data_IF_487694393364
#
_entry.id   IF_487694393364
#
_cell.length_a   1.000
_cell.length_b   1.000
_cell.length_c   1.000
_cell.angle_alpha   90.00
_cell.angle_beta   90.00
_cell.angle_gamma   90.00
#
_symmetry.space_group_name_H-M   'P 1'
#
loop_
_entity.id
_entity.type
_entity.pdbx_description
1 polymer ?
#
# COMPACT_ATOMS: atom_id res chain seq x y z
N UNK A 1 5.05 -26.77 37.12
CA UNK A 1 4.08 -25.85 35.96
C UNK A 1 4.38 -25.26 34.94
N UNK A 2 3.87 -25.40 34.09
CA UNK A 2 4.66 -24.82 32.52
C UNK A 2 4.62 -23.29 33.14
N UNK A 3 5.36 -22.69 31.81
CA UNK A 3 5.88 -20.96 31.75
C UNK A 3 4.06 -20.24 32.18
N UNK A 4 3.83 -20.63 30.90
CA UNK A 4 2.01 -20.18 30.18
C UNK A 4 1.31 -20.21 31.55
N UNK A 5 1.28 -21.41 32.27
CA UNK A 5 0.07 -21.62 33.19
C UNK A 5 0.81 -20.82 34.20
N UNK A 6 1.75 -20.57 35.00
CA UNK A 6 2.48 -19.91 36.13
C UNK A 6 2.02 -17.92 35.77
N UNK A 7 2.29 -17.76 34.31
CA UNK A 7 2.40 -16.64 34.17
C UNK A 7 0.60 -16.15 34.34
N UNK A 8 -0.12 -17.17 34.30
CA UNK A 8 -1.87 -16.95 34.05
C UNK A 8 -2.01 -16.81 35.65
N UNK A 9 -1.63 -18.21 36.64
CA UNK A 9 -1.86 -17.92 37.71
C UNK A 9 -1.39 -16.46 38.52
N UNK A 10 -0.47 -16.47 38.40
CA UNK A 10 0.68 -15.19 38.82
C UNK A 10 0.06 -13.60 38.73
N UNK A 11 -1.18 -13.41 37.57
CA UNK A 11 -1.89 -12.74 36.96
C UNK A 11 -3.14 -12.28 37.76
N UNK A 12 -3.83 -13.53 37.68
CA UNK A 12 -4.83 -13.85 38.61
C UNK A 12 -4.49 -13.37 40.11
N UNK A 13 -3.76 -14.14 40.97
CA UNK A 13 -3.62 -13.68 42.56
C UNK A 13 -3.22 -12.30 42.64
N UNK A 14 -2.59 -11.50 41.71
CA UNK A 14 -2.26 -10.27 41.60
C UNK A 14 -3.52 -9.05 41.45
N UNK A 15 -4.27 -10.10 40.49
CA UNK A 15 -6.00 -8.96 40.37
C UNK A 15 -7.10 -9.24 41.60
N UNK A 16 -6.96 -10.45 42.03
CA UNK A 16 -7.54 -10.95 43.79
C UNK A 16 -7.14 -9.86 44.86
N UNK A 17 -5.89 -9.57 44.66
CA UNK A 17 -5.07 -8.70 45.86
C UNK A 17 -5.21 -7.55 45.36
N UNK A 18 -5.66 -6.91 44.13
CA UNK A 18 -6.44 -5.93 44.14
C UNK A 18 -4.33 -5.10 43.98
N UNK A 19 -3.53 -5.83 43.49
CA UNK A 19 -1.91 -5.35 43.11
C UNK A 19 -1.68 -5.19 41.55
N UNK A 20 -2.32 -5.64 40.85
CA UNK A 20 -2.16 -5.46 39.26
C UNK A 20 -3.83 -5.76 38.54
N UNK A 21 -3.26 -5.75 37.33
CA UNK A 21 -4.35 -6.07 36.43
C UNK A 21 -3.79 -6.71 34.82
N UNK A 22 -4.05 -7.78 34.92
CA UNK A 22 -3.55 -8.40 33.42
C UNK A 22 -4.09 -7.50 32.26
N UNK A 23 -3.10 -7.18 31.51
CA UNK A 23 -2.86 -6.29 30.42
C UNK A 23 -2.26 -7.25 28.77
N UNK A 24 -3.37 -7.36 27.70
CA UNK A 24 -2.40 -7.58 26.74
C UNK A 24 -2.02 -6.75 25.75
N UNK A 25 -0.92 -6.72 25.46
CA UNK A 25 0.32 -5.40 25.14
C UNK A 25 0.22 -6.44 23.90
N UNK A 26 -0.36 -5.29 22.69
CA UNK A 26 -0.18 -5.97 20.90
C UNK A 26 1.19 -5.05 20.49
N UNK A 27 2.38 -5.33 19.82
CA UNK A 27 3.40 -5.12 19.28
C UNK A 27 3.24 -5.41 17.70
N UNK A 28 3.21 -4.39 17.22
CA UNK A 28 2.77 -4.94 15.24
C UNK A 28 4.68 -4.53 15.12
N UNK A 29 4.84 -5.10 14.29
CA UNK A 29 5.85 -4.73 13.14
C UNK A 29 5.62 -3.77 12.11
N UNK A 30 6.72 -3.16 12.06
CA UNK A 30 6.12 -1.94 10.81
C UNK A 30 6.71 -3.22 9.39
N UNK A 31 5.96 -2.77 8.19
CA UNK A 31 6.21 -3.48 7.35
C UNK A 31 5.89 -2.73 6.02
N UNK A 32 7.23 -2.41 5.08
CA UNK A 32 6.81 -2.05 3.99
C UNK A 32 5.58 -2.33 3.03
N UNK A 33 4.63 -1.88 2.63
CA UNK A 33 3.91 -2.41 1.89
C UNK A 33 3.88 -2.54 0.51
N UNK A 34 4.78 -1.50 -0.44
CA UNK A 34 4.93 -1.09 -1.47
C UNK A 34 6.30 -2.36 -2.05
N UNK A 35 6.16 -2.52 -3.36
CA UNK A 35 7.22 -3.28 -4.19
C UNK A 35 7.70 -2.86 -5.15
N UNK A 36 9.36 -2.94 -5.48
CA UNK A 36 9.43 -1.79 -6.54
C UNK A 36 9.35 -3.13 -7.53
N UNK A 37 8.49 -3.27 -7.94
CA UNK A 37 8.09 -4.46 -9.27
C UNK A 37 7.13 -3.67 -10.12
N UNK A 38 7.18 -4.57 -11.39
CA UNK A 38 6.09 -3.60 -12.05
C UNK A 38 4.98 -4.61 -11.97
N UNK A 39 4.65 -6.38 -12.22
CA UNK A 39 3.63 -6.67 -12.30
C UNK A 39 3.08 -6.56 -10.58
N UNK A 40 1.98 -6.00 -10.60
CA UNK A 40 0.92 -5.82 -9.13
C UNK A 40 0.27 -4.70 -9.42
N UNK A 41 -0.72 -4.95 -8.74
CA UNK A 41 -1.48 -3.85 -8.13
C UNK A 41 -0.74 -1.98 -8.19
N UNK A 42 -1.06 -1.03 -8.95
CA UNK A 42 -0.19 -0.20 -9.01
C UNK A 42 -1.58 1.12 -8.12
N UNK A 43 -0.66 1.99 -6.89
CA UNK A 43 -0.93 2.65 -6.02
C UNK A 43 -1.62 3.78 -6.95
N UNK A 44 -2.86 4.05 -6.35
CA UNK A 44 -3.73 5.48 -6.76
C UNK A 44 -3.36 6.22 -6.43
N UNK A 45 -1.99 6.62 -6.02
CA UNK A 45 -1.57 8.17 -5.54
C UNK A 45 -0.31 8.84 -6.14
N UNK A 46 -0.11 10.43 -6.70
CA UNK A 46 0.18 11.31 -7.11
C UNK A 46 0.71 12.29 -6.03
N UNK A 47 2.07 12.73 -6.47
CA UNK A 47 2.07 14.15 -5.25
C UNK A 47 2.32 14.99 -5.82
N UNK A 48 2.15 16.11 -4.63
CA UNK A 48 2.20 17.49 -4.84
C UNK A 48 3.15 18.01 -3.96
N UNK A 49 4.26 18.31 -4.88
CA UNK A 49 4.80 19.16 -3.73
C UNK A 49 5.89 18.01 -3.04
N UNK A 50 6.18 16.76 -3.41
CA UNK A 50 5.85 15.58 -2.33
C UNK A 50 5.40 15.46 -1.58
N UNK A 51 4.36 15.37 -1.22
CA UNK A 51 3.17 15.13 -0.74
C UNK A 51 2.54 13.88 -1.52
N UNK A 52 1.90 12.88 -0.72
CA UNK A 52 1.45 11.96 -1.70
C UNK A 52 -0.32 12.60 -1.31
N UNK A 53 -0.84 11.67 -2.53
CA UNK A 53 -2.46 12.55 -2.86
C UNK A 53 -2.94 11.27 -3.23
N UNK A 54 -4.44 11.28 -2.55
CA UNK A 54 -5.04 9.86 -3.27
C UNK A 54 -5.85 10.20 -4.86
N UNK A 55 -6.03 9.53 -5.82
CA UNK A 55 -7.02 9.38 -6.53
C UNK A 55 -8.27 9.18 -6.25
N UNK A 56 -9.13 10.12 -6.89
CA UNK A 56 -10.88 9.68 -6.31
C UNK A 56 -11.31 8.23 -6.82
N UNK A 57 -11.88 7.42 -5.84
CA UNK A 57 -12.28 5.93 -6.24
C UNK A 57 -12.86 6.38 -7.64
N UNK A 58 -13.83 7.12 -7.96
CA UNK A 58 -14.99 7.90 -9.37
C UNK A 58 -13.67 7.49 -10.56
N UNK A 59 -12.21 7.62 -10.54
CA UNK A 59 -11.39 7.27 -11.47
C UNK A 59 -10.76 6.06 -11.41
N UNK A 60 -11.05 5.28 -10.93
CA UNK A 60 -10.64 3.92 -11.00
C UNK A 60 -10.77 2.92 -11.53
N UNK A 61 -10.52 2.07 -12.01
CA UNK A 61 -9.09 1.19 -12.04
C UNK A 61 -8.00 2.36 -12.97
N UNK A 62 -6.99 2.74 -12.26
CA UNK A 62 -5.52 2.87 -12.97
C UNK A 62 -5.03 1.46 -13.76
N UNK A 63 -4.69 1.87 -14.70
CA UNK A 63 -3.89 0.84 -15.51
C UNK A 63 -2.59 1.04 -15.85
N UNK A 64 -1.16 -0.59 -15.26
CA UNK A 64 0.22 -0.31 -15.88
C UNK A 64 0.04 0.15 -16.87
N UNK A 65 1.45 0.67 -17.24
CA UNK A 65 1.25 1.24 -18.32
C UNK A 65 2.53 0.45 -19.42
N UNK A 66 2.53 0.44 -20.26
CA UNK A 66 3.68 -0.16 -21.55
C UNK A 66 4.76 0.44 -21.20
N UNK A 67 6.30 -0.67 -20.62
CA UNK A 67 7.68 -0.30 -20.27
C UNK A 67 8.26 -1.12 -21.56
N UNK A 68 9.30 -0.62 -22.05
CA UNK A 68 10.25 -1.36 -22.70
C UNK A 68 10.88 -2.55 -21.83
N UNK A 69 11.47 -2.61 -20.64
CA UNK A 69 11.72 -3.31 -19.71
C UNK A 69 10.89 -3.71 -18.58
N UNK A 70 10.95 -4.31 -17.88
CA UNK A 70 10.49 -4.75 -16.25
C UNK A 70 11.80 -4.86 -15.38
N UNK A 71 12.86 -4.10 -15.68
CA UNK A 71 13.50 -3.89 -14.61
C UNK A 71 14.17 -2.46 -14.11
N UNK A 72 14.07 -1.93 -12.88
CA UNK A 72 14.79 -1.14 -12.27
C UNK A 72 15.44 -0.20 -13.45
N UNK A 73 15.37 1.37 -13.22
CA UNK A 73 15.99 2.43 -13.81
C UNK A 73 17.37 2.28 -13.42
N UNK A 74 18.14 2.67 -14.03
CA UNK A 74 19.96 2.64 -13.79
C UNK A 74 20.15 3.60 -12.97
N UNK A 75 19.06 4.86 -12.92
CA UNK A 75 18.89 5.32 -11.18
C UNK A 75 18.67 4.51 -9.94
N UNK A 76 18.23 3.43 -10.43
CA UNK A 76 17.38 2.71 -9.11
C UNK A 76 16.12 3.07 -8.84
N UNK A 77 15.16 3.34 -9.57
CA UNK A 77 13.91 3.43 -9.02
C UNK A 77 13.49 2.43 -10.20
N UNK A 78 12.12 2.14 -9.28
CA UNK A 78 11.65 1.10 -9.67
C UNK A 78 11.04 0.54 -11.39
N UNK A 79 10.70 -0.28 -12.03
CA UNK A 79 10.27 -0.55 -13.31
C UNK A 79 9.44 0.71 -14.17
N UNK A 80 8.42 1.01 -13.72
CA UNK A 80 7.63 2.05 -13.75
C UNK A 80 8.42 3.35 -14.22
N UNK A 81 9.20 3.51 -13.32
CA UNK A 81 10.36 4.82 -13.77
C UNK A 81 10.62 4.89 -15.28
N UNK A 82 9.99 3.71 -15.58
CA UNK A 82 10.76 3.12 -17.04
C UNK A 82 9.51 3.89 -18.51
N UNK A 83 8.26 4.35 -17.66
CA UNK A 83 7.20 4.48 -18.68
C UNK A 83 7.20 5.68 -18.96
N UNK A 84 6.76 6.33 -19.92
CA UNK A 84 6.68 7.26 -20.80
C UNK A 84 5.34 8.44 -21.06
N UNK A 85 4.78 7.19 -19.72
CA UNK A 85 3.13 7.80 -19.36
C UNK A 85 2.37 7.10 -18.32
N UNK A 86 3.20 7.84 -17.08
CA UNK A 86 2.49 7.52 -15.94
C UNK A 86 2.63 8.57 -15.12
N UNK A 87 1.74 9.67 -15.24
CA UNK A 87 1.85 10.95 -14.74
C UNK A 87 0.00 11.37 -14.49
N UNK A 88 0.01 12.21 -13.49
CA UNK A 88 -1.64 12.06 -13.36
C UNK A 88 -1.79 13.21 -13.61
N UNK A 89 -2.99 13.77 -14.02
CA UNK A 89 -3.51 15.20 -14.89
C UNK A 89 -4.90 15.42 -14.09
N UNK A 90 -5.20 15.90 -13.29
CA UNK A 90 -6.14 16.48 -12.23
C UNK A 90 -7.52 17.37 -13.22
N UNK A 91 -6.97 17.67 -14.02
CA UNK A 91 -8.02 18.53 -15.02
C UNK A 91 -9.12 17.75 -15.72
N UNK A 92 -8.32 16.64 -16.48
CA UNK A 92 -9.15 15.14 -16.97
C UNK A 92 -8.98 14.08 -16.47
N UNK A 93 -8.21 14.18 -15.02
CA UNK A 93 -8.84 13.15 -14.25
C UNK A 93 -8.32 11.51 -14.84
N UNK A 94 -7.10 11.80 -15.46
CA UNK A 94 -6.41 10.80 -16.29
C UNK A 94 -4.87 10.50 -16.27
N UNK A 95 -4.54 9.13 -16.60
CA UNK A 95 -3.20 9.36 -17.08
C UNK A 95 -2.38 9.57 -18.09
N UNK A 96 -1.30 10.42 -18.18
CA UNK A 96 -0.93 11.10 -19.07
C UNK A 96 0.45 10.83 -19.22
N UNK A 97 1.51 11.37 -20.22
CA UNK A 97 3.00 11.49 -20.41
C UNK A 97 3.50 12.16 -19.38
N UNK A 98 4.65 11.82 -18.87
CA UNK A 98 5.45 12.41 -17.66
C UNK A 98 6.17 13.98 -18.56
N UNK A 99 6.35 13.73 -19.46
CA UNK A 99 6.50 15.15 -20.14
C UNK A 99 5.92 16.11 -20.06
N UNK A 100 4.42 15.96 -19.36
CA UNK A 100 3.44 17.22 -19.17
C UNK A 100 3.47 17.11 -17.94
N UNK A 101 4.18 16.86 -16.82
CA UNK A 101 4.42 17.15 -15.34
C UNK A 101 5.28 18.41 -15.52
N UNK A 102 4.14 19.27 -14.76
CA UNK A 102 4.24 20.80 -14.27
C UNK A 102 4.00 21.19 -12.91
N UNK A 103 3.92 20.05 -12.05
CA UNK A 103 3.32 20.50 -10.72
C UNK A 103 2.18 21.48 -10.63
N UNK A 104 1.17 21.57 -11.24
CA UNK A 104 0.38 22.54 -11.29
C UNK A 104 -1.16 21.85 -11.08
N UNK A 105 -0.89 21.17 -12.54
CA UNK A 105 -1.99 20.32 -12.84
C UNK A 105 -1.89 18.69 -13.21
N UNK A 106 -0.41 18.16 -13.40
CA UNK A 106 0.19 17.15 -13.66
C UNK A 106 0.87 16.83 -12.93
N UNK A 107 1.07 15.73 -12.12
CA UNK A 107 1.87 15.91 -10.87
C UNK A 107 2.31 13.88 -11.06
N UNK A 108 3.22 13.72 -10.51
CA UNK A 108 4.04 12.32 -11.13
C UNK A 108 3.23 10.98 -9.95
N UNK A 109 3.14 10.16 -10.61
CA UNK A 109 2.00 8.93 -9.93
C UNK A 109 3.32 8.48 -8.87
N UNK A 110 2.95 7.23 -8.25
CA UNK A 110 3.76 6.52 -7.50
C UNK A 110 4.41 5.50 -8.66
N UNK A 111 5.48 4.13 -8.15
CA UNK A 111 6.52 4.01 -9.13
C UNK A 111 6.52 2.48 -8.40
N UNK A 112 6.09 2.64 -7.31
CA UNK A 112 5.91 1.26 -6.11
C UNK A 112 4.52 0.33 -6.78
N UNK A 113 4.48 -0.71 -6.93
CA UNK A 113 3.21 -1.38 -6.63
C UNK A 113 2.86 -2.02 -5.49
N UNK A 114 2.18 -2.29 -5.28
CA UNK A 114 1.22 -3.17 -4.03
C UNK A 114 2.20 -4.57 -4.46
N UNK A 115 2.02 -5.26 -3.15
CA UNK A 115 2.75 -6.53 -2.76
C UNK A 115 0.97 -7.71 -3.67
N UNK A 116 1.92 -8.50 -4.40
CA UNK A 116 1.70 -9.27 -5.27
C UNK A 116 -0.07 -9.87 -4.06
N UNK A 117 0.54 -10.47 -2.92
CA UNK A 117 -0.80 -11.11 -1.96
C UNK A 117 -1.68 -9.77 -2.20
N UNK A 118 -1.77 -8.48 -2.11
CA UNK A 118 -3.16 -7.69 -2.19
C UNK A 118 -4.01 -7.81 -3.28
N UNK A 119 -3.72 -7.90 -4.44
CA UNK A 119 -4.30 -8.57 -5.49
C UNK A 119 -4.94 -9.85 -5.04
N UNK A 120 -4.47 -11.33 -5.05
CA UNK A 120 -5.12 -12.64 -4.36
C UNK A 120 -5.76 -12.09 -3.16
N UNK A 121 -5.70 -11.11 -2.47
CA UNK A 121 -6.38 -11.45 -1.40
C UNK A 121 -7.64 -10.87 -1.09
N UNK A 122 -7.87 -10.15 -2.25
CA UNK A 122 -9.46 -9.24 -2.92
C UNK A 122 -10.44 -10.26 -3.00
N UNK A 123 -10.15 -12.06 -2.80
CA UNK A 123 -11.14 -12.99 -2.90
C UNK A 123 -12.16 -13.19 -1.64
N UNK A 124 -11.15 -12.88 -0.87
CA UNK A 124 -12.32 -13.13 0.68
C UNK A 124 -13.95 -12.00 0.48
N UNK A 125 -13.55 -10.78 0.41
CA UNK A 125 -14.70 -9.56 -0.62
C UNK A 125 -15.66 -10.65 -1.39
N UNK A 126 -14.81 -11.28 -2.42
CA UNK A 126 -16.13 -11.56 -3.41
C UNK A 126 -16.62 -12.82 -2.92
N UNK A 127 -15.98 -13.70 -2.09
CA UNK A 127 -16.63 -14.61 -1.51
C UNK A 127 -18.32 -14.11 -0.05
N UNK A 128 -18.19 -13.21 0.09
CA UNK A 128 -18.87 -12.40 0.77
C UNK A 128 -20.09 -11.33 0.02
N UNK A 129 -19.57 -10.67 -1.41
CA UNK A 129 -20.91 -10.16 -2.33
C UNK A 129 -20.23 -10.64 -3.85
N UNK A 130 -20.74 -12.39 -3.89
CA UNK A 130 -20.29 -12.94 -4.99
C UNK A 130 -21.60 -11.82 -6.19
N UNK A 131 -22.22 -11.44 -6.03
CA UNK A 131 -23.23 -10.42 -6.72
C UNK A 131 -22.56 -9.24 -7.40
N UNK A 132 -21.85 -8.87 -6.66
CA UNK A 132 -21.45 -7.14 -7.34
C UNK A 132 -19.75 -7.47 -8.42
#
# INVERSE_FOLDING_TARGET
MNYKKATKRAIFELEQIGQGQGKTNYRLRDAVFSRQRYWGEPFPVYYVNGLPQMIDKAHLPIRLPEVEKYLPTETGEPPLGRADVWAWCTETNSVVANKKVNNTTVFPLELNTMPGWAGSSWYFFRYMDAQN
#
